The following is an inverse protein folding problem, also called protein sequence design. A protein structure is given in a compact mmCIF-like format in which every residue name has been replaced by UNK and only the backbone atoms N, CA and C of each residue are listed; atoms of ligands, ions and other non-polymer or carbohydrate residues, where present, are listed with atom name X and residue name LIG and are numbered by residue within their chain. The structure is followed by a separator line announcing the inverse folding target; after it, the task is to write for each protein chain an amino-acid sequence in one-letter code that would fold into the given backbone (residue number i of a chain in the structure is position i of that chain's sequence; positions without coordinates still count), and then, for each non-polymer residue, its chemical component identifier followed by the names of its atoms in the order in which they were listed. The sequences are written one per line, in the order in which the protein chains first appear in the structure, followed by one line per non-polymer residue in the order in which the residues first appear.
data_IF_672969819386
#
_entry.id   IF_672969819386
#
_cell.length_a   1.000
_cell.length_b   1.000
_cell.length_c   1.000
_cell.angle_alpha   90.00
_cell.angle_beta   90.00
_cell.angle_gamma   90.00
#
_symmetry.space_group_name_H-M   'P 1'
#
loop_
_entity.id
_entity.type
_entity.pdbx_description
1 polymer ?
#
# COMPACT_ATOMS: atom_id res chain seq x y z
N UNK A 1 4.06 -1.68 -24.86
CA UNK A 1 2.64 -1.29 -25.41
C UNK A 1 1.96 -2.68 -24.42
N UNK A 2 1.04 -2.46 -23.55
CA UNK A 2 0.12 -3.02 -23.08
C UNK A 2 -0.92 -3.12 -23.73
N UNK A 3 -2.29 -4.57 -23.39
CA UNK A 3 -3.46 -4.42 -24.01
C UNK A 3 -4.08 -5.07 -22.29
N UNK A 4 -5.62 -4.54 -22.59
CA UNK A 4 -6.58 -4.96 -21.24
C UNK A 4 -7.00 -6.25 -21.98
N UNK A 5 -7.00 -7.77 -21.29
CA UNK A 5 -7.78 -8.74 -21.57
C UNK A 5 -9.13 -9.03 -20.93
N UNK A 6 -10.20 -8.10 -21.04
CA UNK A 6 -11.56 -7.97 -20.71
C UNK A 6 -12.36 -8.93 -20.51
N UNK A 7 -11.82 -10.35 -20.52
CA UNK A 7 -12.88 -11.38 -20.39
C UNK A 7 -12.00 -12.25 -19.28
N UNK A 8 -10.44 -11.82 -19.21
CA UNK A 8 -9.75 -12.56 -17.96
C UNK A 8 -10.22 -11.88 -16.76
N UNK A 9 -10.27 -10.09 -16.81
CA UNK A 9 -10.59 -9.43 -15.37
C UNK A 9 -11.85 -9.82 -15.39
N UNK A 10 -12.71 -9.86 -16.07
CA UNK A 10 -14.05 -10.35 -15.90
C UNK A 10 -14.08 -11.70 -14.90
N UNK A 11 -13.22 -12.35 -15.43
CA UNK A 11 -13.21 -14.06 -14.66
C UNK A 11 -12.31 -13.56 -13.34
N UNK A 12 -11.25 -13.41 -13.48
CA UNK A 12 -10.34 -12.95 -12.36
C UNK A 12 -11.08 -12.31 -11.30
N UNK A 13 -11.48 -10.70 -11.11
CA UNK A 13 -12.09 -10.28 -10.02
C UNK A 13 -13.42 -10.84 -9.45
N UNK A 14 -14.35 -11.41 -10.68
CA UNK A 14 -15.30 -12.54 -10.23
C UNK A 14 -15.03 -13.33 -9.14
N UNK A 15 -13.83 -14.25 -9.64
CA UNK A 15 -13.48 -15.29 -8.61
C UNK A 15 -12.42 -14.97 -7.19
N UNK A 16 -11.60 -13.52 -7.14
CA UNK A 16 -11.80 -13.04 -6.40
C UNK A 16 -12.48 -12.07 -5.18
N UNK A 17 -13.16 -11.76 -5.60
CA UNK A 17 -15.11 -10.94 -4.95
C UNK A 17 -15.33 -11.99 -4.35
N UNK A 18 -15.83 -13.32 -5.28
CA UNK A 18 -16.34 -14.28 -4.45
C UNK A 18 -15.84 -15.04 -3.42
N UNK A 19 -14.19 -15.31 -3.57
CA UNK A 19 -13.40 -15.41 -2.13
C UNK A 19 -13.73 -14.48 -1.15
N UNK A 20 -14.04 -13.34 -1.46
CA UNK A 20 -13.56 -12.43 -0.63
C UNK A 20 -14.90 -12.15 0.37
N UNK A 21 -16.45 -12.13 -0.72
CA UNK A 21 -17.38 -12.34 0.32
C UNK A 21 -17.64 -13.53 1.64
N UNK A 22 -16.66 -14.93 0.60
CA UNK A 22 -17.10 -15.84 1.48
C UNK A 22 -16.11 -16.20 2.71
N UNK A 23 -15.27 -14.74 2.81
CA UNK A 23 -14.36 -14.96 4.16
C UNK A 23 -13.54 -15.92 3.84
N UNK A 24 -12.96 -16.29 2.93
CA UNK A 24 -12.11 -17.78 2.33
C UNK A 24 -10.49 -17.09 2.75
N UNK A 25 -9.59 -17.48 3.35
CA UNK A 25 -8.25 -17.50 3.25
C UNK A 25 -7.84 -16.94 1.68
N UNK A 26 -7.22 -15.74 1.73
CA UNK A 26 -6.23 -14.93 2.96
C UNK A 26 -7.55 -13.52 3.49
N UNK A 27 -8.60 -13.71 2.59
CA UNK A 27 -10.01 -12.59 3.66
C UNK A 27 -9.88 -12.61 4.52
N UNK A 28 -9.76 -14.04 5.25
CA UNK A 28 -10.08 -13.77 7.04
C UNK A 28 -8.57 -13.54 7.65
N UNK A 29 -7.35 -12.74 7.47
CA UNK A 29 -6.57 -12.13 7.77
C UNK A 29 -6.74 -10.99 8.03
N UNK A 30 -6.15 -10.54 9.21
CA UNK A 30 -6.56 -9.38 9.86
C UNK A 30 -5.69 -8.44 9.10
N UNK A 31 -6.75 -6.98 8.32
CA UNK A 31 -6.08 -5.80 7.99
C UNK A 31 -5.58 -4.68 8.48
N UNK A 32 -4.24 -4.11 7.92
CA UNK A 32 -3.69 -2.84 8.73
C UNK A 32 -4.91 -2.31 9.91
N UNK A 33 -6.37 -1.95 9.23
CA UNK A 33 -7.20 -0.97 9.79
C UNK A 33 -8.15 -1.67 10.93
N UNK A 34 -7.63 -2.93 10.53
CA UNK A 34 -8.35 -3.76 12.17
C UNK A 34 -7.64 -3.40 13.37
N UNK A 35 -6.48 -3.35 13.09
CA UNK A 35 -5.45 -3.20 14.16
C UNK A 35 -5.89 -1.53 14.93
N UNK A 36 -6.94 -1.19 14.45
CA UNK A 36 -7.35 0.33 15.12
C UNK A 36 -8.04 -0.05 16.61
N UNK A 37 -7.64 0.89 17.54
CA UNK A 37 -8.01 0.61 19.03
C UNK A 37 -10.35 0.87 18.57
N UNK A 38 -10.70 0.02 19.48
CA UNK A 38 -12.32 0.80 19.53
C UNK A 38 -12.72 1.89 20.20
N UNK A 39 -11.44 2.64 20.77
CA UNK A 39 -11.63 3.73 21.55
C UNK A 39 -11.34 4.91 20.41
N UNK A 40 -10.51 4.38 19.43
CA UNK A 40 -10.15 5.66 18.59
C UNK A 40 -10.94 5.38 17.82
N UNK A 41 -12.24 4.27 17.03
CA UNK A 41 -13.09 4.22 16.32
C UNK A 41 -14.55 4.81 16.86
N UNK A 42 -14.88 5.17 17.93
CA UNK A 42 -15.47 5.45 18.70
C UNK A 42 -16.14 7.02 18.25
N UNK A 43 -14.82 7.57 18.42
CA UNK A 43 -14.78 8.92 18.39
C UNK A 43 -14.43 8.94 16.94
N UNK A 44 -15.56 9.26 15.78
CA UNK A 44 -15.80 9.33 14.42
C UNK A 44 -14.95 10.59 13.75
N UNK A 45 -14.88 11.76 14.31
CA UNK A 45 -13.85 12.67 14.12
C UNK A 45 -12.35 12.17 14.27
N UNK A 46 -11.72 11.69 15.72
CA UNK A 46 -10.81 11.71 15.79
C UNK A 46 -10.36 10.00 14.97
N UNK A 47 -11.17 8.96 14.67
CA UNK A 47 -10.96 8.38 13.38
C UNK A 47 -10.35 8.70 12.41
N UNK A 48 -11.38 9.81 11.61
CA UNK A 48 -10.83 10.16 10.18
C UNK A 48 -9.68 10.84 10.10
N UNK A 49 -9.70 11.58 11.45
CA UNK A 49 -7.86 12.59 11.66
C UNK A 49 -6.56 11.81 11.96
N UNK A 50 -6.51 10.37 12.54
CA UNK A 50 -5.72 9.50 12.52
C UNK A 50 -5.78 8.61 11.34
N UNK A 51 -7.14 8.76 9.95
CA UNK A 51 -6.85 8.00 9.22
C UNK A 51 -5.83 8.90 8.04
N UNK A 52 -6.09 10.19 7.90
CA UNK A 52 -5.80 11.27 7.48
C UNK A 52 -3.91 11.44 7.74
N UNK A 53 -3.68 11.00 8.67
CA UNK A 53 -2.56 11.11 9.61
C UNK A 53 -1.88 9.62 9.01
N UNK A 54 -1.79 8.65 8.88
CA UNK A 54 -1.96 7.42 8.45
C UNK A 54 -1.53 7.43 6.72
N UNK A 55 -2.27 8.06 5.96
CA UNK A 55 -2.20 8.16 4.62
C UNK A 55 -1.35 8.93 4.55
N UNK A 56 -0.83 9.76 5.08
CA UNK A 56 0.02 10.47 5.25
C UNK A 56 1.60 10.65 5.46
N UNK A 57 1.39 9.41 6.66
CA UNK A 57 2.85 8.56 7.04
C UNK A 57 3.25 7.80 6.16
N UNK A 58 1.92 6.94 5.61
CA UNK A 58 2.79 5.98 4.31
C UNK A 58 2.66 6.65 3.04
N UNK A 59 3.20 7.91 2.44
CA UNK A 59 4.31 8.21 1.79
C UNK A 59 5.12 7.89 1.88
N UNK A 60 5.48 6.56 0.51
CA UNK A 60 6.68 6.15 0.18
C UNK A 60 6.74 4.51 0.56
N UNK A 61 7.68 4.32 0.92
CA UNK A 61 7.99 2.22 0.52
C UNK A 61 7.67 1.84 2.30
N UNK A 62 6.69 2.92 3.02
CA UNK A 62 6.52 2.54 4.53
C UNK A 62 5.16 1.12 4.28
N UNK A 63 5.49 -0.24 5.22
CA UNK A 63 4.24 -1.39 5.06
C UNK A 63 3.23 -0.72 6.03
N UNK A 64 2.00 -0.87 5.29
CA UNK A 64 0.80 -0.43 5.86
C UNK A 64 1.00 -0.41 7.63
N UNK A 65 0.58 -2.38 7.79
CA UNK A 65 1.29 -2.56 8.99
C UNK A 65 1.51 -2.21 9.85
N UNK A 66 2.94 -1.59 9.65
CA UNK A 66 3.86 -1.02 10.54
C UNK A 66 3.64 0.39 10.33
N UNK A 67 2.98 1.17 9.58
CA UNK A 67 2.35 2.71 9.54
C UNK A 67 1.69 2.48 10.97
N UNK A 68 0.60 1.45 10.44
CA UNK A 68 -0.77 1.40 11.59
C UNK A 68 0.05 1.25 12.82
N UNK A 69 0.39 0.28 13.41
CA UNK A 69 1.31 0.17 14.99
C UNK A 69 1.43 1.24 15.34
N UNK A 70 2.78 1.76 13.99
CA UNK A 70 3.51 2.94 15.00
C UNK A 70 2.37 4.11 15.17
N UNK A 71 1.74 4.50 14.55
CA UNK A 71 0.67 5.16 14.65
C UNK A 71 -0.64 5.69 15.75
N UNK A 72 -0.63 3.76 15.99
CA UNK A 72 -1.42 3.61 17.35
C UNK A 72 -0.56 3.98 18.51
N UNK A 73 0.74 3.43 18.64
CA UNK A 73 1.47 4.06 19.71
C UNK A 73 1.70 5.39 19.25
N UNK A 74 2.13 5.95 18.82
CA UNK A 74 2.18 7.28 19.06
C UNK A 74 0.67 7.96 19.31
N UNK A 75 -0.63 7.55 18.71
CA UNK A 75 -1.72 8.18 19.48
C UNK A 75 -2.31 7.85 20.88
N UNK A 76 -1.53 6.43 21.06
CA UNK A 76 -1.77 6.48 22.81
C UNK A 76 -1.16 7.20 23.83
N UNK A 77 0.17 8.05 23.36
CA UNK A 77 1.13 8.38 24.26
C UNK A 77 1.12 9.89 24.10
N UNK A 78 0.73 10.32 22.68
CA UNK A 78 0.40 11.69 22.19
C UNK A 78 -0.77 12.28 21.29
N UNK A 79 -2.05 11.90 21.96
CA UNK A 79 -3.45 12.17 20.84
C UNK A 79 -3.34 13.56 20.52
N UNK A 80 -2.75 14.67 21.13
CA UNK A 80 -3.12 15.82 20.91
C UNK A 80 -2.36 16.15 19.05
N UNK A 81 -1.38 15.28 19.10
CA UNK A 81 -0.79 15.23 17.80
C UNK A 81 -1.40 14.75 16.97
N UNK A 82 -2.67 14.22 16.73
CA UNK A 82 -3.53 14.07 15.87
C UNK A 82 -4.94 15.13 15.51
N UNK A 83 -4.70 16.03 16.47
CA UNK A 83 -5.37 16.78 16.73
C UNK A 83 -5.09 18.22 15.95
N UNK A 84 -5.83 18.94 14.83
CA UNK A 84 -4.63 19.59 14.25
C UNK A 84 -5.05 21.38 14.90
N UNK A 85 -5.79 21.36 15.39
CA UNK A 85 -5.81 22.96 15.91
C UNK A 85 -4.79 22.77 17.34
N UNK A 86 -4.36 21.22 17.95
CA UNK A 86 -3.45 21.18 19.25
C UNK A 86 -2.04 21.31 18.40
N UNK A 87 -2.09 20.63 17.27
CA UNK A 87 -0.21 20.54 16.64
C UNK A 87 0.36 21.84 16.44
N UNK A 88 -0.38 22.98 15.85
CA UNK A 88 0.18 24.15 16.08
C UNK A 88 0.39 24.79 17.52
N UNK A 89 -0.12 24.38 18.43
CA UNK A 89 0.58 24.65 19.90
C UNK A 89 1.52 24.27 20.32
N UNK A 90 1.61 22.64 19.82
CA UNK A 90 3.17 22.23 20.24
C UNK A 90 3.95 22.91 19.69
N UNK A 91 3.78 23.01 18.26
CA UNK A 91 4.66 23.25 17.74
C UNK A 91 6.21 23.13 16.91
N UNK A 92 6.41 23.35 16.15
CA UNK A 92 7.14 22.47 14.59
C UNK A 92 8.39 21.40 15.17
N UNK A 93 8.89 22.40 16.36
CA UNK A 93 10.45 21.61 17.13
C UNK A 93 10.20 20.25 17.64
N UNK A 94 9.08 20.73 18.85
CA UNK A 94 8.97 19.42 19.76
C UNK A 94 8.07 18.38 18.94
N UNK A 95 6.74 19.04 17.88
CA UNK A 95 6.60 18.15 16.87
C UNK A 95 7.68 17.15 16.45
N UNK A 96 8.67 17.59 15.61
CA UNK A 96 9.85 16.61 15.04
C UNK A 96 10.64 16.12 16.12
N UNK A 97 10.82 16.43 17.33
CA UNK A 97 11.00 15.49 18.67
C UNK A 97 9.98 14.22 18.69
N UNK A 98 9.05 14.03 18.70
CA UNK A 98 7.81 13.22 19.22
C UNK A 98 7.67 12.75 17.97
N UNK A 99 7.76 12.86 16.80
CA UNK A 99 7.90 12.20 15.61
C UNK A 99 9.05 11.38 15.15
N UNK A 100 10.18 11.55 15.44
CA UNK A 100 11.42 11.01 15.32
C UNK A 100 11.63 9.93 16.30
N UNK A 101 10.88 10.18 17.17
CA UNK A 101 10.96 8.75 18.06
C UNK A 101 10.05 7.75 17.77
N UNK A 102 8.80 8.02 17.35
CA UNK A 102 8.05 7.35 17.14
C UNK A 102 8.19 6.48 15.73
N UNK A 103 8.39 7.14 14.78
CA UNK A 103 8.07 6.76 13.32
C UNK A 103 9.79 6.55 12.97
N UNK A 104 10.69 6.99 13.15
CA UNK A 104 11.87 6.90 12.92
C UNK A 104 12.55 7.15 11.10
N UNK A 105 11.53 6.97 10.80
CA UNK A 105 11.70 7.66 8.81
C UNK A 105 11.51 8.73 9.01
N UNK A 106 12.19 9.72 7.85
CA UNK A 106 12.20 10.74 7.33
C UNK A 106 11.22 12.15 8.34
N UNK A 107 11.71 11.68 9.46
CA UNK A 107 11.18 12.56 10.68
C UNK A 107 10.74 14.17 10.87
N UNK A 108 12.41 14.63 9.53
CA UNK A 108 12.29 15.98 9.33
C UNK A 108 11.14 16.18 8.71
N UNK A 109 10.79 16.16 7.27
CA UNK A 109 10.25 16.06 6.00
C UNK A 109 8.47 16.24 6.41
N UNK A 110 8.24 14.80 7.50
CA UNK A 110 7.27 14.08 7.95
C UNK A 110 6.96 15.32 8.81
N UNK A 111 7.23 15.55 9.86
CA UNK A 111 6.86 16.97 10.72
C UNK A 111 6.82 18.08 9.92
N UNK A 112 7.12 18.80 9.23
CA UNK A 112 6.94 19.72 8.50
C UNK A 112 5.32 19.82 7.75
N UNK A 113 5.49 18.51 7.12
CA UNK A 113 4.19 18.65 6.20
C UNK A 113 3.10 17.59 7.49
N UNK A 114 3.18 17.37 8.33
CA UNK A 114 2.30 17.45 9.63
C UNK A 114 2.07 18.43 10.06
N UNK A 115 2.79 19.48 10.68
CA UNK A 115 2.49 20.74 11.11
C UNK A 115 1.43 21.48 10.05
N UNK A 116 2.16 21.40 8.80
CA UNK A 116 1.50 22.56 7.82
C UNK A 116 -0.15 21.74 6.96
N UNK A 117 0.07 20.22 6.93
CA UNK A 117 -1.17 19.93 6.91
C UNK A 117 -2.44 20.14 7.45
N UNK A 118 -1.86 20.11 9.35
CA UNK A 118 -2.39 20.48 10.55
C UNK A 118 -3.51 21.91 10.11
N UNK A 119 -2.41 22.86 9.68
CA UNK A 119 -2.92 24.19 9.80
C UNK A 119 -3.89 24.31 8.58
N UNK A 120 -3.52 23.72 7.36
CA UNK A 120 -4.38 23.70 6.09
C UNK A 120 -6.02 23.03 6.31
N UNK A 121 -5.99 21.68 7.02
CA UNK A 121 -6.85 20.95 7.48
C UNK A 121 -7.79 22.24 8.90
N UNK A 122 -7.12 22.61 9.32
CA UNK A 122 -7.94 23.86 10.43
C UNK A 122 -8.61 24.76 9.83
N UNK A 123 -7.72 25.28 8.56
CA UNK A 123 -8.32 26.82 7.86
C UNK A 123 -9.71 26.59 7.23
N UNK A 124 -9.28 25.72 6.28
CA UNK A 124 -9.97 25.15 5.07
C UNK A 124 -11.23 23.91 5.34
N UNK A 125 -10.84 23.21 6.19
CA UNK A 125 -11.51 22.39 6.76
C UNK A 125 -12.47 22.04 8.21
N UNK A 126 -12.09 22.73 9.25
CA UNK A 126 -12.60 22.31 10.45
C UNK A 126 -11.60 21.65 11.17
N UNK A 127 -10.68 21.56 10.89
CA UNK A 127 -9.63 20.37 11.26
C UNK A 127 -10.72 19.04 11.09
N UNK A 128 -11.24 18.96 10.02
CA UNK A 128 -11.76 17.52 10.12
C UNK A 128 -12.26 17.30 8.29
N UNK A 129 -11.57 15.71 8.06
CA UNK A 129 -11.22 15.59 7.30
C UNK A 129 -12.09 15.18 6.26
N UNK A 130 -13.47 14.58 6.78
CA UNK A 130 -14.38 14.24 6.41
C UNK A 130 -14.95 15.46 5.99
N UNK A 131 -14.86 16.88 5.77
CA UNK A 131 -15.35 17.75 5.24
C UNK A 131 -14.77 18.43 3.71
N UNK A 132 -13.45 17.38 3.38
CA UNK A 132 -13.05 17.47 2.20
C UNK A 132 -13.69 16.78 0.94
N UNK A 133 -14.96 15.85 1.30
CA UNK A 133 -15.29 15.16 0.86
C UNK A 133 -16.95 15.68 0.47
N UNK A 134 -17.23 16.64 1.05
CA UNK A 134 -18.47 17.37 0.72
C UNK A 134 -19.03 17.92 -0.50
N UNK A 135 -19.86 17.16 -0.57
CA UNK A 135 -20.32 17.77 -2.26
C UNK A 135 -19.71 17.05 -3.22
N UNK A 136 -18.65 15.76 -3.03
CA UNK A 136 -18.00 15.42 -4.03
C UNK A 136 -18.51 14.22 -4.89
N UNK A 137 -18.93 14.21 -5.95
CA UNK A 137 -19.53 13.06 -6.73
C UNK A 137 -18.65 12.31 -7.98
N UNK A 138 -17.56 13.12 -7.96
CA UNK A 138 -16.59 12.81 -9.17
C UNK A 138 -14.63 13.14 -8.68
N UNK A 139 -14.20 11.88 -8.53
CA UNK A 139 -12.72 11.92 -8.32
C UNK A 139 -11.99 13.12 -8.39
N UNK A 140 -12.07 13.72 -9.70
CA UNK A 140 -11.05 14.99 -10.07
C UNK A 140 -11.61 15.88 -9.40
N UNK A 141 -12.46 15.83 -8.85
CA UNK A 141 -12.87 17.32 -7.39
C UNK A 141 -12.13 17.03 -6.34
N UNK A 142 -12.06 15.62 -6.15
CA UNK A 142 -11.55 15.11 -4.59
C UNK A 142 -9.55 15.48 -4.48
N UNK A 143 -9.34 14.94 -6.13
CA UNK A 143 -7.97 15.10 -6.22
C UNK A 143 -7.40 17.08 -6.61
N UNK A 144 -8.74 17.81 -6.89
CA UNK A 144 -8.53 19.27 -6.57
C UNK A 144 -8.44 19.84 -5.36
N UNK A 145 -8.62 18.77 -4.27
CA UNK A 145 -9.02 19.70 -2.83
C UNK A 145 -7.59 18.87 -1.85
N UNK A 146 -7.37 17.89 -2.63
CA UNK A 146 -6.39 17.35 -1.92
C UNK A 146 -4.67 17.38 -2.60
N UNK A 147 -4.53 16.65 -3.31
CA UNK A 147 -3.51 16.91 -4.17
C UNK A 147 -2.54 17.84 -3.92
N UNK A 148 -1.22 18.12 -3.73
CA UNK A 148 -0.75 19.45 -3.39
C UNK A 148 -0.36 20.39 -4.99
N UNK A 149 -0.70 21.07 -5.04
CA UNK A 149 -0.43 22.03 -6.04
C UNK A 149 0.52 23.21 -5.96
N UNK A 150 1.31 23.04 -5.13
CA UNK A 150 2.73 23.73 -4.72
C UNK A 150 3.84 23.43 -5.54
N UNK A 151 3.79 24.81 -6.36
CA UNK A 151 4.29 25.24 -7.52
C UNK A 151 4.87 24.70 -9.02
N UNK A 152 4.53 25.36 -9.70
CA UNK A 152 4.38 24.61 -10.69
C UNK A 152 5.84 24.73 -11.30
N UNK A 153 6.42 24.14 -12.06
CA UNK A 153 8.32 23.76 -12.53
C UNK A 153 8.62 24.60 -12.92
N UNK A 154 7.71 26.20 -12.95
CA UNK A 154 8.64 27.56 -13.55
C UNK A 154 8.80 28.32 -12.15
N UNK A 155 8.04 27.57 -10.56
CA UNK A 155 8.13 28.49 -9.55
C UNK A 155 6.95 29.36 -9.44
N UNK A 156 6.14 29.87 -10.20
CA UNK A 156 5.02 30.77 -10.36
C UNK A 156 4.19 30.02 -9.22
N UNK A 157 3.63 30.65 -8.19
CA UNK A 157 2.05 30.23 -7.39
C UNK A 157 1.34 30.46 -8.57
N UNK A 158 0.62 29.80 -8.76
CA UNK A 158 -0.87 29.99 -9.57
C UNK A 158 -1.52 30.46 -8.22
N UNK A 159 -2.77 31.41 -8.91
CA UNK A 159 -3.65 32.12 -7.58
C UNK A 159 -4.48 30.78 -7.74
N UNK A 160 -4.20 30.14 -6.38
CA UNK A 160 -4.84 28.55 -6.20
C UNK A 160 -5.66 29.72 -5.20
N UNK A 161 -7.23 28.91 -5.35
CA UNK A 161 -8.27 29.29 -4.47
C UNK A 161 -7.77 28.78 -3.21
N UNK A 162 -8.30 29.41 -1.88
CA UNK A 162 -6.94 29.22 -0.76
C UNK A 162 -7.89 27.57 -0.29
N UNK A 163 -8.78 26.88 -0.40
CA UNK A 163 -9.32 25.77 0.30
C UNK A 163 -8.66 24.31 -1.44
N UNK A 164 -8.07 25.01 -2.18
CA UNK A 164 -7.33 23.71 -3.42
C UNK A 164 -6.28 24.42 -2.90
N UNK A 165 -5.28 24.64 -2.09
CA UNK A 165 -3.46 24.48 -1.63
C UNK A 165 -3.58 23.12 -1.53
N UNK A 166 -4.70 21.97 -1.13
CA UNK A 166 -4.12 20.64 -1.33
C UNK A 166 -3.54 20.38 0.02
N UNK A 167 -2.85 19.61 0.11
CA UNK A 167 -1.78 18.70 1.39
C UNK A 167 -0.64 18.68 1.33
N UNK A 168 0.52 19.12 1.42
CA UNK A 168 1.82 18.54 1.36
C UNK A 168 2.01 16.89 1.44
N UNK A 169 2.88 16.58 0.36
CA UNK A 169 3.07 15.17 0.06
C UNK A 169 2.40 14.02 -0.50
N UNK A 170 0.49 15.27 -0.70
CA UNK A 170 -0.46 14.05 -0.84
C UNK A 170 -0.25 13.94 -2.86
N UNK A 171 -0.26 12.94 -3.14
CA UNK A 171 -0.45 12.42 -4.57
C UNK A 171 -1.71 11.82 -4.77
N UNK A 172 -2.14 11.70 -5.77
CA UNK A 172 -3.43 11.16 -6.54
C UNK A 172 -3.29 9.86 -6.23
N UNK A 173 -2.96 8.86 -5.77
CA UNK A 173 -2.96 7.37 -5.01
C UNK A 173 -3.30 7.33 -3.29
N UNK A 174 -2.32 8.55 -2.89
CA UNK A 174 -2.71 9.13 -1.20
C UNK A 174 -3.83 9.32 -1.44
N UNK A 175 -4.63 9.95 -2.12
CA UNK A 175 -6.02 10.73 -2.26
C UNK A 175 -6.99 10.06 -1.97
N UNK A 176 -6.79 9.46 -3.21
CA UNK A 176 -7.64 7.52 -3.34
C UNK A 176 -7.49 6.93 -2.13
N UNK A 177 -6.61 6.85 -1.90
CA UNK A 177 -6.07 5.74 -0.26
C UNK A 177 -7.28 6.53 0.72
N UNK A 178 -7.15 7.67 0.98
CA UNK A 178 -8.02 8.83 2.05
C UNK A 178 -9.28 8.14 1.87
N UNK A 179 -9.93 8.61 0.59
CA UNK A 179 -11.18 8.36 0.07
C UNK A 179 -11.85 6.61 0.23
N UNK A 180 -10.39 5.72 -0.05
CA UNK A 180 -10.37 4.56 0.61
C UNK A 180 -10.76 3.86 1.87
N UNK A 181 -10.28 4.91 2.80
CA UNK A 181 -10.14 4.34 4.30
C UNK A 181 -11.16 4.54 5.19
N UNK A 182 -11.53 6.38 4.73
CA UNK A 182 -12.95 6.50 5.04
C UNK A 182 -14.70 5.95 4.27
N UNK A 183 -13.92 5.66 3.52
CA UNK A 183 -15.26 4.80 3.00
C UNK A 183 -15.67 3.43 3.50
N UNK A 184 -14.49 2.89 3.59
CA UNK A 184 -14.49 1.47 4.44
C UNK A 184 -14.94 1.59 5.46
N UNK A 185 -14.65 2.55 6.56
CA UNK A 185 -14.82 3.01 7.82
C UNK A 185 -16.14 3.56 7.84
N UNK A 186 -17.08 3.34 6.83
CA UNK A 186 -18.42 4.32 7.07
C UNK A 186 -18.42 5.93 7.64
N UNK A 187 -17.00 6.37 7.41
CA UNK A 187 -16.69 7.80 7.80
C UNK A 187 -17.34 8.74 6.72
N UNK A 188 -17.17 8.59 5.35
CA UNK A 188 -17.75 9.34 4.38
C UNK A 188 -18.60 8.61 3.37
N UNK A 189 -19.68 8.95 2.83
CA UNK A 189 -20.73 8.36 1.87
C UNK A 189 -19.90 7.53 1.04
N UNK A 190 -19.79 6.27 0.69
CA UNK A 190 -19.49 5.85 -1.23
C UNK A 190 -19.81 6.84 -2.26
N UNK A 191 -18.92 7.22 -3.07
CA UNK A 191 -18.63 7.83 -4.26
C UNK A 191 -18.17 6.87 -4.96
N UNK A 192 -18.16 7.38 -6.64
CA UNK A 192 -16.79 6.84 -7.30
C UNK A 192 -15.74 7.58 -7.31
N UNK A 193 -14.80 6.98 -6.43
CA UNK A 193 -13.65 7.50 -6.54
C UNK A 193 -12.63 6.84 -7.48
N UNK A 194 -11.77 7.36 -7.65
CA UNK A 194 -10.86 6.45 -8.22
C UNK A 194 -9.69 5.47 -7.97
N UNK A 195 -9.46 4.23 -7.95
CA UNK A 195 -8.78 3.79 -7.43
C UNK A 195 -7.58 3.64 -7.00
N UNK A 196 -7.00 3.29 -5.80
CA UNK A 196 -5.67 3.66 -5.05
C UNK A 196 -5.23 2.79 -5.92
N UNK A 197 -4.33 2.47 -6.96
CA UNK A 197 -3.80 1.96 -7.63
C UNK A 197 -2.51 1.70 -7.55
N UNK A 198 -1.94 0.58 -6.73
CA UNK A 198 -0.77 0.50 -6.31
C UNK A 198 0.44 -0.76 -6.87
N UNK A 199 1.38 -1.21 -7.02
CA UNK A 199 2.11 -2.36 -7.21
C UNK A 199 1.30 -3.46 -6.53
N UNK A 200 0.57 -3.38 -5.44
CA UNK A 200 -0.16 -4.68 -5.13
C UNK A 200 -1.27 -5.15 -6.16
N UNK A 201 -2.08 -4.48 -6.21
CA UNK A 201 -3.32 -4.23 -7.37
C UNK A 201 -2.50 -4.66 -8.36
N UNK A 202 -1.46 -3.63 -8.84
CA UNK A 202 -1.19 -4.11 -10.52
C UNK A 202 -0.04 -5.30 -10.66
N UNK A 203 0.22 -6.04 -9.86
CA UNK A 203 0.99 -7.44 -9.52
C UNK A 203 -0.32 -8.47 -10.09
N UNK A 204 -1.59 -8.39 -9.11
CA UNK A 204 -3.03 -8.81 -9.65
C UNK A 204 -2.94 -9.02 -11.08
N UNK A 205 -3.16 -8.21 -11.59
CA UNK A 205 -3.32 -7.58 -13.28
C UNK A 205 -2.26 -7.83 -14.48
N UNK A 206 -1.08 -7.86 -13.65
CA UNK A 206 0.25 -7.95 -14.94
C UNK A 206 0.30 -9.76 -14.56
N UNK A 207 0.52 -10.04 -12.98
CA UNK A 207 0.28 -12.11 -13.08
C UNK A 207 -0.73 -12.78 -13.35
N UNK A 208 -1.76 -12.08 -13.64
CA UNK A 208 -2.66 -13.13 -14.32
C UNK A 208 -3.37 -12.46 -15.55
N UNK A 209 -2.39 -11.85 -16.45
CA UNK A 209 -2.47 -11.43 -17.54
C UNK A 209 -3.61 -10.73 -18.24
N UNK A 210 -4.44 -10.21 -17.04
CA UNK A 210 -5.18 -9.26 -17.33
C UNK A 210 -4.62 -7.66 -17.71
N UNK A 211 -3.61 -7.08 -17.86
CA UNK A 211 -2.51 -6.85 -18.52
C UNK A 211 -1.76 -7.57 -18.79
N UNK A 212 -1.72 -7.20 -20.61
CA UNK A 212 -0.63 -8.05 -21.54
C UNK A 212 0.26 -7.51 -21.98
N UNK A 213 1.86 -7.68 -21.48
CA UNK A 213 2.87 -7.15 -22.47
C UNK A 213 3.02 -7.71 -23.47
N UNK A 214 2.54 -6.30 -24.70
CA UNK A 214 3.15 -6.89 -25.95
C UNK A 214 4.36 -7.34 -26.38
N UNK A 215 5.34 -7.01 -25.51
CA UNK A 215 6.89 -7.44 -25.68
C UNK A 215 7.12 -7.97 -23.96
N UNK A 216 7.47 -9.28 -24.06
CA UNK A 216 7.15 -9.68 -22.88
C UNK A 216 8.93 -10.02 -22.10
N UNK A 217 9.90 -9.23 -22.97
CA UNK A 217 11.32 -9.19 -22.66
C UNK A 217 11.63 -7.45 -21.98
N UNK A 218 10.89 -6.95 -22.09
CA UNK A 218 10.72 -5.60 -21.90
C UNK A 218 10.48 -5.23 -20.49
N UNK A 219 11.25 -4.41 -19.33
CA UNK A 219 10.65 -4.19 -18.70
C UNK A 219 9.56 -3.21 -18.52
N UNK A 220 8.86 -2.92 -17.42
CA UNK A 220 7.41 -2.06 -17.76
C UNK A 220 7.37 -0.85 -16.65
N UNK A 221 7.48 0.03 -17.14
CA UNK A 221 6.79 1.74 -16.83
C UNK A 221 6.02 1.62 -15.83
N UNK A 222 5.45 1.86 -14.50
CA UNK A 222 4.62 1.88 -13.79
C UNK A 222 3.59 3.05 -14.51
N UNK A 223 4.09 4.16 -14.65
CA UNK A 223 2.93 4.95 -15.57
C UNK A 223 2.34 4.76 -16.33
N UNK A 224 2.85 3.58 -16.99
CA UNK A 224 1.69 3.19 -18.19
C UNK A 224 1.05 1.77 -17.62
N UNK A 225 1.11 1.49 -16.90
CA UNK A 225 0.42 -0.07 -16.05
C UNK A 225 -0.69 0.82 -15.37
N UNK A 226 0.05 1.29 -14.57
CA UNK A 226 -1.46 2.23 -13.66
C UNK A 226 -2.32 3.11 -13.69
N UNK A 227 -2.64 3.75 -15.30
CA UNK A 227 -3.16 4.21 -16.15
C UNK A 227 -4.33 3.15 -16.79
N UNK A 228 -3.37 1.81 -17.03
CA UNK A 228 -4.82 0.70 -17.56
C UNK A 228 -5.07 -0.20 -16.49
N UNK A 229 -4.40 0.23 -15.23
CA UNK A 229 -5.00 -0.38 -13.89
C UNK A 229 -6.57 0.09 -13.44
N UNK A 230 -6.25 1.42 -13.43
CA UNK A 230 -7.18 2.42 -12.98
C UNK A 230 -8.51 2.20 -14.27
N UNK A 231 -8.24 2.02 -15.21
CA UNK A 231 -8.93 1.78 -16.54
C UNK A 231 -10.08 0.35 -16.16
N UNK A 232 -9.42 -0.48 -15.81
CA UNK A 232 -9.98 -1.64 -15.39
C UNK A 232 -10.32 -1.95 -14.36
N UNK A 233 -10.09 -1.37 -13.42
CA UNK A 233 -10.82 -1.80 -12.17
C UNK A 233 -12.13 -0.79 -11.90
N UNK A 234 -12.13 0.36 -13.17
CA UNK A 234 -13.17 1.52 -13.07
C UNK A 234 -13.93 1.07 -13.84
N UNK A 235 -13.56 0.46 -15.13
CA UNK A 235 -14.83 -1.12 -15.96
C UNK A 235 -15.41 -1.73 -15.18
N UNK A 236 -14.56 -2.84 -14.55
CA UNK A 236 -15.46 -3.83 -13.38
C UNK A 236 -16.30 -3.48 -12.81
N UNK A 237 -16.15 -2.33 -11.92
CA UNK A 237 -16.97 -2.07 -11.05
C UNK A 237 -18.35 -0.92 -11.32
N UNK A 238 -17.88 -0.49 -12.76
CA UNK A 238 -19.06 -0.36 -13.40
C UNK A 238 -20.26 -0.67 -14.18
N UNK A 239 -19.27 -2.23 -14.64
CA UNK A 239 -20.05 -3.16 -15.50
C UNK A 239 -20.98 -3.64 -14.65
N UNK A 240 -20.43 -4.22 -13.32
CA UNK A 240 -20.73 -5.29 -12.40
C UNK A 240 -21.56 -4.78 -11.18
N UNK A 241 -21.51 -3.38 -11.10
CA UNK A 241 -22.10 -2.69 -10.04
C UNK A 241 -21.82 -3.08 -8.58
N UNK A 242 -20.40 -3.38 -8.23
CA UNK A 242 -19.16 -3.52 -7.28
C UNK A 242 -18.80 -2.34 -7.12
N UNK A 243 -18.72 -1.68 -5.75
CA UNK A 243 -17.94 -0.94 -4.96
C UNK A 243 -16.21 -1.00 -5.41
N UNK A 244 -15.69 -0.02 -5.41
CA UNK A 244 -14.57 0.14 -5.68
C UNK A 244 -13.33 -0.22 -4.45
N UNK A 245 -14.32 -0.01 -3.44
CA UNK A 245 -13.74 -0.18 -2.15
C UNK A 245 -13.46 -1.93 -2.34
N UNK A 246 -14.41 -2.62 -2.16
CA UNK A 246 -14.74 -3.95 -2.21
C UNK A 246 -13.55 -4.97 -3.27
N UNK A 247 -13.43 -4.33 -4.57
CA UNK A 247 -12.80 -4.37 -5.34
C UNK A 247 -11.23 -4.38 -4.99
N UNK A 248 -10.89 -2.89 -4.55
CA UNK A 248 -10.01 -2.79 -3.78
C UNK A 248 -9.56 -3.56 -2.71
N UNK A 249 -9.81 -4.17 -1.90
CA UNK A 249 -9.63 -5.19 -0.81
C UNK A 249 -9.57 -6.45 -1.41
N UNK A 250 -10.49 -7.16 -3.00
CA UNK A 250 -9.94 -8.34 -3.20
C UNK A 250 -8.83 -8.70 -3.71
N UNK A 251 -8.07 -7.59 -4.28
CA UNK A 251 -6.93 -7.57 -4.53
C UNK A 251 -5.67 -7.31 -3.96
N UNK A 252 -6.01 -6.43 -2.97
CA UNK A 252 -4.66 -6.00 -2.15
C UNK A 252 -4.60 -6.83 -0.94
N UNK A 253 -5.63 -7.68 -0.30
CA UNK A 253 -5.27 -8.92 0.83
C UNK A 253 -5.07 -10.40 -0.15
N UNK A 254 -5.00 -10.32 -1.40
CA UNK A 254 -4.56 -11.29 -2.15
C UNK A 254 -2.85 -10.97 -2.31
N UNK A 255 -2.58 -9.96 -2.72
CA UNK A 255 -1.31 -9.71 -2.93
C UNK A 255 -0.65 -9.29 -1.63
N UNK A 256 -1.05 -8.63 -0.78
CA UNK A 256 -0.26 -8.53 0.76
C UNK A 256 0.10 -9.91 1.44
N UNK A 257 -1.09 -10.80 1.26
CA UNK A 257 -0.65 -12.14 2.00
C UNK A 257 -0.22 -13.07 1.59
N UNK A 258 -0.55 -13.20 0.38
CA UNK A 258 -0.22 -14.17 -0.60
C UNK A 258 1.11 -14.09 -1.25
N UNK A 259 0.83 -13.02 -2.40
CA UNK A 259 1.60 -12.87 -3.82
C UNK A 259 3.14 -11.92 -2.92
N UNK A 260 3.08 -11.63 -2.16
CA UNK A 260 4.46 -10.89 -1.40
C UNK A 260 5.35 -12.03 -0.96
N UNK A 261 4.63 -13.12 -0.27
CA UNK A 261 5.23 -14.31 0.28
C UNK A 261 5.68 -15.63 -0.62
N UNK A 262 4.79 -15.34 -1.94
CA UNK A 262 5.22 -16.47 -2.85
C UNK A 262 6.26 -16.54 -3.34
N UNK A 263 7.55 -17.77 -3.23
CA UNK A 263 8.52 -17.89 -3.37
C UNK A 263 9.09 -17.50 -4.89
N UNK A 264 8.12 -17.90 -5.82
CA UNK A 264 8.31 -16.85 -7.15
C UNK A 264 8.38 -15.24 -7.03
N UNK A 265 7.96 -14.97 -5.90
CA UNK A 265 8.27 -13.70 -6.51
C UNK A 265 9.45 -12.79 -5.41
N UNK A 266 10.18 -13.75 -4.77
CA UNK A 266 10.89 -13.34 -3.91
C UNK A 266 12.14 -12.79 -4.41
N UNK A 267 13.07 -11.60 -3.88
CA UNK A 267 14.32 -11.21 -4.17
C UNK A 267 15.19 -11.05 -3.33
N UNK A 268 16.46 -11.26 -4.19
CA UNK A 268 17.24 -11.28 -2.69
C UNK A 268 17.81 -9.57 -1.95
N UNK A 269 17.46 -8.94 -1.44
CA UNK A 269 18.15 -7.93 -1.11
C UNK A 269 19.25 -8.10 -1.09
N UNK A 270 19.87 -6.80 -0.93
CA UNK A 270 21.65 -6.58 -0.83
C UNK A 270 22.21 -6.25 0.39
N UNK A 271 23.03 -7.53 0.61
CA UNK A 271 24.06 -7.04 0.73
C UNK A 271 24.95 -5.52 0.69
N UNK A 272 24.93 -4.73 1.69
CA UNK A 272 25.37 -3.59 1.16
C UNK A 272 26.84 -3.68 1.31
N UNK A 273 27.64 -4.20 -0.18
CA UNK A 273 29.13 -3.82 -0.45
C UNK A 273 29.52 -2.45 -0.07
N UNK A 274 29.67 -1.76 1.09
CA UNK A 274 29.61 -0.78 1.64
C UNK A 274 30.93 0.38 0.56
N UNK A 275 32.23 -0.64 0.18
CA UNK A 275 33.39 -0.56 -0.24
C UNK A 275 33.23 0.34 -1.48
N UNK A 276 32.51 -0.04 -2.27
CA UNK A 276 32.39 -0.15 -4.17
C UNK A 276 31.58 1.26 -4.33
N UNK A 277 30.48 1.65 -3.80
CA UNK A 277 29.22 2.69 -4.12
C UNK A 277 28.09 2.18 -5.45
N UNK A 278 28.46 0.81 -5.86
CA UNK A 278 27.95 0.16 -6.77
C UNK A 278 26.54 -0.45 -6.01
N UNK A 279 25.19 0.20 -6.71
CA UNK A 279 24.33 -0.50 -6.53
C UNK A 279 24.14 -1.51 -7.39
N UNK A 280 24.26 -2.71 -6.67
CA UNK A 280 23.52 -3.91 -7.82
C UNK A 280 22.17 -3.72 -8.04
N UNK A 281 21.55 -4.21 -8.87
CA UNK A 281 19.95 -4.25 -8.94
C UNK A 281 19.56 -5.60 -8.36
N UNK A 282 17.90 -5.31 -7.36
CA UNK A 282 17.36 -6.52 -7.04
C UNK A 282 17.26 -7.65 -7.73
N UNK A 283 18.10 -9.00 -7.25
CA UNK A 283 17.51 -9.94 -8.31
C UNK A 283 16.43 -11.11 -7.98
N UNK A 284 15.98 -12.08 -8.94
CA UNK A 284 15.34 -13.27 -8.47
C UNK A 284 15.40 -13.59 -7.65
N UNK A 285 15.11 -14.36 -6.90
CA UNK A 285 15.32 -15.82 -6.33
C UNK A 285 15.28 -16.93 -6.84
N UNK A 286 16.22 -17.57 -7.14
CA UNK A 286 15.96 -19.03 -7.78
C UNK A 286 15.34 -19.40 -7.48
N UNK A 287 14.16 -20.47 -8.31
CA UNK A 287 13.50 -21.23 -7.56
C UNK A 287 13.94 -22.71 -7.78
N UNK A 288 13.95 -23.47 -6.67
CA UNK A 288 14.65 -25.18 -6.42
C UNK A 288 13.10 -25.79 -5.82
N UNK A 289 12.78 -26.28 -6.51
CA UNK A 289 11.35 -27.42 -6.11
C UNK A 289 12.25 -28.36 -5.35
N UNK A 290 13.36 -28.75 -5.20
CA UNK A 290 13.94 -29.71 -4.20
C UNK A 290 13.53 -29.03 -3.09
N UNK A 291 14.09 -27.87 -2.70
CA UNK A 291 13.86 -27.03 -1.22
C UNK A 291 12.38 -27.09 -0.51
N UNK A 292 12.83 -27.71 0.57
CA UNK A 292 11.36 -27.60 0.97
C UNK A 292 10.35 -26.67 1.23
N UNK A 293 11.59 -25.52 1.98
CA UNK A 293 10.78 -23.74 1.91
C UNK A 293 10.18 -23.70 0.88
N UNK A 294 10.72 -23.87 -0.37
CA UNK A 294 10.14 -23.30 -1.78
C UNK A 294 8.64 -23.57 -1.58
N UNK A 295 8.53 -25.16 -2.18
CA UNK A 295 7.89 -26.36 -1.55
C UNK A 295 6.40 -25.88 -0.53
N UNK A 296 7.03 -25.79 0.76
CA UNK A 296 5.66 -24.94 1.43
C UNK A 296 5.23 -23.91 1.80
N UNK A 297 6.35 -22.73 1.13
CA UNK A 297 5.61 -21.49 0.93
C UNK A 297 4.76 -21.49 -0.72
N UNK A 298 4.87 -22.41 -1.21
CA UNK A 298 4.29 -21.86 -2.84
C UNK A 298 3.03 -22.74 -2.32
N UNK A 299 2.87 -23.48 -1.80
CA UNK A 299 1.58 -24.28 -1.13
C UNK A 299 0.83 -23.21 -0.45
N UNK A 300 1.58 -22.37 0.76
CA UNK A 300 0.39 -21.66 1.27
C UNK A 300 0.56 -20.15 0.94
N UNK A 301 0.65 -20.08 -0.54
CA UNK A 301 0.47 -19.07 -1.17
C UNK A 301 -0.28 -19.02 -2.46
N UNK A 302 0.53 -19.58 -3.56
CA UNK A 302 -0.16 -20.00 -4.68
C UNK A 302 -0.64 -20.88 -4.95
N UNK A 303 -0.59 -21.95 -4.27
CA UNK A 303 -1.33 -23.49 -4.07
C UNK A 303 -2.85 -23.08 -3.42
N UNK A 304 -2.74 -22.00 -2.69
CA UNK A 304 -3.97 -21.75 -1.56
C UNK A 304 -4.66 -20.44 -2.16
N UNK A 305 -4.07 -19.98 -3.17
CA UNK A 305 -4.57 -18.67 -4.02
C UNK A 305 -6.03 -18.98 -4.71
N UNK A 306 -6.87 -18.26 -4.53
CA UNK A 306 -8.28 -18.18 -5.77
C UNK A 306 -7.85 -18.11 -6.76
N UNK A 307 -7.12 -17.47 -7.10
CA UNK A 307 -6.74 -17.15 -8.79
C UNK A 307 -5.21 -17.67 -8.87
N UNK A 308 -4.37 -18.75 -8.53
CA UNK A 308 -3.19 -18.87 -8.56
C UNK A 308 -2.74 -20.21 -9.96
N UNK A 309 -3.78 -20.65 -9.81
CA UNK A 309 -4.09 -21.69 -11.42
C UNK A 309 -3.81 -20.98 -12.24
N UNK A 310 -4.43 -19.21 -12.13
CA UNK A 310 -4.54 -18.60 -13.31
C UNK A 310 -2.98 -17.99 -14.27
N UNK A 311 -2.32 -17.43 -12.60
CA UNK A 311 -1.10 -16.74 -13.05
C UNK A 311 -0.41 -17.29 -13.79
N UNK A 312 0.49 -16.20 -15.09
CA UNK A 312 1.11 -16.67 -16.29
C UNK A 312 2.96 -16.10 -15.52
N UNK A 313 2.93 -15.38 -14.41
CA UNK A 313 4.01 -14.16 -14.48
C UNK A 313 4.14 -14.60 -12.58
N UNK A 314 5.35 -14.66 -12.30
CA UNK A 314 5.76 -14.18 -10.97
C UNK A 314 6.10 -12.72 -11.39
N UNK A 315 5.75 -11.92 -10.27
CA UNK A 315 6.19 -10.52 -10.76
C UNK A 315 6.58 -9.50 -9.49
N UNK A 316 8.22 -9.14 -9.32
CA UNK A 316 8.96 -8.67 -8.79
C UNK A 316 8.59 -7.45 -8.20
N UNK A 317 8.35 -6.75 -6.60
CA UNK A 317 8.37 -5.78 -5.99
C UNK A 317 9.52 -4.97 -6.21
N UNK A 318 10.69 -5.66 -5.84
CA UNK A 318 12.54 -5.21 -6.22
C UNK A 318 12.67 -4.05 -6.80
N UNK A 319 12.15 -4.25 -7.65
CA UNK A 319 12.76 -3.77 -9.27
C UNK A 319 11.95 -2.13 -9.11
N UNK A 320 10.37 -2.66 -8.47
CA UNK A 320 9.44 -1.37 -8.40
C UNK A 320 9.46 -0.70 -8.14
N UNK A 321 10.26 -1.10 -6.54
CA UNK A 321 10.37 0.35 -5.69
C UNK A 321 12.22 1.18 -5.99
N UNK A 322 12.88 0.19 -5.79
CA UNK A 322 14.40 0.95 -6.46
C UNK A 322 14.09 1.96 -8.26
N UNK A 323 13.39 0.90 -8.83
CA UNK A 323 13.68 1.41 -10.50
C UNK A 323 11.91 1.84 -10.97
N UNK A 324 11.21 1.82 -10.72
CA UNK A 324 9.70 2.55 -11.03
C UNK A 324 9.37 1.19 -11.74
N UNK A 325 10.32 0.00 -12.19
CA UNK A 325 9.68 -0.99 -12.97
C UNK A 325 9.22 -2.31 -12.92
N UNK A 326 8.07 -2.18 -13.59
CA UNK A 326 7.82 -3.88 -12.88
C UNK A 326 8.77 -4.90 -14.15
N UNK A 327 9.42 -5.97 -13.24
CA UNK A 327 10.14 -7.15 -13.81
C UNK A 327 9.52 -8.28 -13.68
N UNK A 328 9.48 -9.46 -14.26
CA UNK A 328 8.65 -10.62 -14.37
C UNK A 328 9.49 -11.92 -15.38
N UNK A 329 9.12 -12.88 -14.30
CA UNK A 329 9.46 -13.79 -15.28
C UNK A 329 8.15 -15.39 -15.24
N UNK A 330 8.54 -16.01 -16.03
CA UNK A 330 6.93 -16.61 -16.25
C UNK A 330 7.61 -17.81 -15.02
N UNK A 331 5.75 -17.65 -14.92
CA UNK A 331 5.32 -18.59 -13.34
C UNK A 331 5.77 -20.14 -13.62
N UNK A 332 6.29 -20.24 -12.54
CA UNK A 332 6.67 -21.57 -12.28
C UNK A 332 5.82 -22.48 -10.94
N UNK A 333 5.88 -23.98 -11.49
CA UNK A 333 5.09 -24.75 -10.40
C UNK A 333 5.66 -25.74 -9.62
N UNK A 334 5.88 -26.07 -8.74
CA UNK A 334 6.56 -27.41 -8.33
C UNK A 334 6.05 -28.60 -9.12
N UNK A 335 6.78 -29.28 -9.19
CA UNK A 335 6.58 -30.72 -10.21
C UNK A 335 5.51 -31.40 -9.90
N UNK A 336 4.51 -31.95 -10.66
CA UNK A 336 3.32 -32.88 -10.00
C UNK A 336 3.64 -34.25 -9.29
N UNK A 337 4.80 -34.34 -8.87
CA UNK A 337 5.19 -35.68 -7.71
C UNK A 337 5.07 -34.79 -6.54
N UNK A 338 3.81 -34.50 -6.05
CA UNK A 338 3.11 -33.90 -4.90
C UNK A 338 2.66 -35.25 -3.90
N UNK A 339 2.26 -36.50 -4.11
CA UNK A 339 1.97 -37.43 -2.77
C UNK A 339 2.62 -37.13 -1.62
N UNK A 340 4.16 -36.88 -1.43
CA UNK A 340 4.78 -37.17 -0.16
C UNK A 340 5.00 -35.77 0.57
N UNK A 341 4.29 -34.74 0.45
CA UNK A 341 3.99 -34.08 1.87
C UNK A 341 3.67 -34.19 2.78
N UNK A 342 4.06 -34.55 3.79
CA UNK A 342 3.99 -34.90 5.06
C UNK A 342 2.41 -34.15 5.61
N UNK A 343 1.16 -35.26 5.81
CA UNK A 343 0.18 -34.70 6.31
C UNK A 343 0.05 -33.59 7.27
N UNK A 344 0.83 -33.12 7.92
CA UNK A 344 0.94 -31.60 9.00
C UNK A 344 1.42 -30.48 8.08
N UNK A 345 1.75 -30.84 6.84
CA UNK A 345 1.62 -29.51 5.94
C UNK A 345 0.66 -28.97 5.54
N UNK A 346 -0.64 -30.06 5.08
CA UNK A 346 -1.53 -29.65 4.09
C UNK A 346 -2.74 -29.36 5.48
N UNK A 347 -2.64 -29.85 6.50
CA UNK A 347 -3.97 -29.86 7.55
C UNK A 347 -3.62 -28.75 8.54
N UNK A 348 -2.62 -27.79 8.69
CA UNK A 348 -2.71 -26.30 9.22
C UNK A 348 -2.85 -25.40 7.80
N UNK A 349 -3.75 -24.64 8.41
CA UNK A 349 -3.60 -22.95 7.83
C UNK A 349 -2.89 -22.55 8.43
N UNK A 350 -1.77 -21.49 7.52
CA UNK A 350 -0.43 -20.91 8.87
C UNK A 350 -1.24 -19.71 9.32
N UNK A 351 -1.58 -20.32 11.26
CA UNK A 351 -1.78 -19.14 11.63
C UNK A 351 -1.10 -18.39 11.08
N UNK A 352 -1.72 -16.92 11.07
CA UNK A 352 -0.90 -15.73 11.28
C UNK A 352 0.21 -15.51 11.89
N UNK A 353 1.15 -16.46 12.52
CA UNK A 353 2.18 -15.84 12.76
C UNK A 353 2.85 -14.85 12.47
N UNK A 354 2.29 -13.25 12.85
CA UNK A 354 3.26 -12.36 13.00
C UNK A 354 4.59 -12.30 13.48
N UNK A 355 5.45 -12.56 12.12
CA UNK A 355 7.09 -12.07 12.62
C UNK A 355 7.13 -11.13 13.48
N UNK A 356 6.87 -10.90 14.87
CA UNK A 356 7.16 -9.61 15.26
C UNK A 356 8.60 -10.52 16.29
N UNK A 357 9.12 -11.77 16.49
CA UNK A 357 9.92 -12.42 17.10
C UNK A 357 10.67 -12.95 16.18
N UNK A 358 12.39 -12.38 15.41
CA UNK A 358 12.91 -12.52 15.02
C UNK A 358 14.44 -11.47 15.47
N UNK A 359 15.26 -11.16 16.16
CA UNK A 359 15.93 -10.57 16.58
C UNK A 359 16.38 -10.14 15.23
N UNK A 360 16.55 -8.68 15.06
CA UNK A 360 17.53 -8.07 14.21
C UNK A 360 17.65 -6.35 14.79
N UNK A 361 18.58 -7.36 15.62
CA UNK A 361 19.79 -6.16 16.63
C UNK A 361 20.82 -5.81 15.12
N UNK A 362 20.62 -5.48 14.42
CA UNK A 362 21.27 -4.29 13.27
C UNK A 362 21.72 -3.05 14.89
N UNK A 363 22.88 -3.63 15.03
CA UNK A 363 23.81 -2.11 15.88
C UNK A 363 24.40 -1.48 14.54
N UNK A 364 23.12 -0.16 14.84
CA UNK A 364 23.59 0.86 13.89
C UNK A 364 24.98 1.79 15.05
N UNK A 365 26.24 1.89 14.74
CA UNK A 365 27.21 2.52 14.97
C UNK A 365 27.03 3.81 14.94
N UNK A 366 27.34 3.96 16.52
CA UNK A 366 27.27 5.53 17.24
C UNK A 366 28.18 6.50 15.77
N UNK A 367 27.53 7.77 15.16
CA UNK A 367 28.47 8.49 14.70
C UNK A 367 28.75 9.31 15.53
N UNK A 368 30.27 9.00 15.90
CA UNK A 368 31.13 10.36 16.79
C UNK A 368 30.93 11.53 16.00
N UNK A 369 30.45 12.53 16.73
CA UNK A 369 30.64 14.02 16.55
C UNK A 369 32.09 13.95 16.75
N UNK A 370 32.60 15.39 15.72
CA UNK A 370 33.95 15.83 15.07
C UNK A 370 33.26 16.87 16.20
N UNK A 371 34.38 16.70 17.38
CA UNK A 371 34.74 17.89 18.57
C UNK A 371 35.67 18.93 17.21
N UNK A 372 34.69 20.11 18.40
CA UNK A 372 35.51 21.27 18.28
C UNK A 372 37.25 21.36 19.40
#
# INVERSE_FOLDING_TARGET
MLTIDWQRAELICGQLLAALRKNVYPYNAPRPQDFIPPALRKNRLTHARFLFYACHYMRGTIRSDFAFKRLIGLWEVHPKLFEPSQVRRVGQLELYRELREALFYQASEISSFWFENSRRLSKHWKGDPRRIFFGINEPEEMYRRIVNKGHNKNGRKEAVVPHEEGFLGFQEKMSSMLAYFLMEAELIPEFRASPAVDFHLLRILLATEILVPKDRNKKIRYEHVSVLGIQVLEWYSKKFDVSLVEVGDALWLVSTTLCRRAPGNAMFDRHKNEEAGIRNSPQPLVLDWRKANHVRRYVTTCGSCPVGGQCSWHVFSGTYYEEGEFAMRAHERPPILFPQLPRHLRERPPTAKFEGESEDRGTLSLFETPGE
#
